data_IF_339363692014
#
_entry.id   IF_339363692014
#
_cell.length_a   1.000
_cell.length_b   1.000
_cell.length_c   1.000
_cell.angle_alpha   90.00
_cell.angle_beta   90.00
_cell.angle_gamma   90.00
#
_symmetry.space_group_name_H-M   'P 1'
#
loop_
_entity.id
_entity.type
_entity.pdbx_description
1 polymer ?
#
# COMPACT_ATOMS: atom_id res chain seq x y z
N UNK A 1 18.27 33.01 1.78
CA UNK A 1 19.26 34.40 2.53
C UNK A 1 19.77 33.82 3.48
N UNK A 2 20.76 34.08 4.35
CA UNK A 2 21.72 33.87 5.66
C UNK A 2 21.30 32.50 5.89
N UNK A 3 21.84 31.67 6.57
CA UNK A 3 23.10 31.43 7.11
C UNK A 3 22.60 32.02 8.87
N UNK A 4 22.95 30.59 9.15
CA UNK A 4 24.70 30.34 10.30
C UNK A 4 24.85 29.26 10.46
N UNK A 5 26.15 29.01 10.80
CA UNK A 5 27.10 27.76 10.87
C UNK A 5 28.44 27.98 12.10
N UNK A 6 28.21 27.28 12.95
CA UNK A 6 29.70 26.94 13.85
C UNK A 6 29.25 25.42 14.10
N UNK A 7 30.27 24.15 14.04
CA UNK A 7 31.54 24.46 14.73
C UNK A 7 32.44 25.19 15.20
N UNK A 8 32.46 24.58 16.39
CA UNK A 8 33.71 25.04 16.99
C UNK A 8 34.59 23.48 17.54
N UNK A 9 36.09 23.83 17.43
CA UNK A 9 37.65 22.46 17.40
C UNK A 9 37.98 22.22 18.24
N UNK A 10 38.88 21.35 18.00
CA UNK A 10 40.19 20.75 18.85
C UNK A 10 40.82 21.38 19.94
N UNK A 11 41.05 20.48 20.83
CA UNK A 11 42.22 20.56 21.56
C UNK A 11 42.63 19.03 22.18
N UNK A 12 42.98 18.36 21.48
CA UNK A 12 44.49 17.95 21.64
C UNK A 12 45.43 17.89 23.05
N UNK A 13 45.57 17.32 23.49
CA UNK A 13 46.69 17.00 24.58
C UNK A 13 47.32 15.37 23.97
N UNK A 14 48.68 14.99 23.77
CA UNK A 14 49.36 14.18 23.35
C UNK A 14 50.07 13.67 24.26
N UNK A 15 49.78 12.40 24.80
CA UNK A 15 51.12 12.16 25.72
C UNK A 15 51.62 10.61 25.73
N UNK A 16 53.06 10.85 25.80
CA UNK A 16 53.69 9.70 25.01
C UNK A 16 53.40 7.97 25.24
N UNK A 17 54.41 7.49 24.93
CA UNK A 17 54.82 5.95 25.57
C UNK A 17 55.47 5.92 26.86
N UNK A 18 55.29 5.29 27.44
CA UNK A 18 56.35 4.34 28.69
C UNK A 18 55.77 2.82 28.63
N UNK A 19 56.77 1.96 28.24
CA UNK A 19 56.25 0.68 28.20
C UNK A 19 57.12 -0.21 29.24
N UNK A 20 56.71 -0.70 29.99
CA UNK A 20 56.86 -1.96 31.13
C UNK A 20 55.62 -2.93 31.56
N UNK A 21 55.56 -4.02 31.43
CA UNK A 21 56.46 -5.34 31.63
C UNK A 21 56.30 -5.51 32.73
N UNK A 22 55.06 -6.40 32.64
CA UNK A 22 54.56 -6.72 33.97
C UNK A 22 53.34 -7.74 33.51
N UNK A 23 53.66 -9.49 33.07
CA UNK A 23 52.52 -10.10 33.24
C UNK A 23 52.82 -10.97 34.18
N UNK A 24 51.26 -10.81 35.06
CA UNK A 24 51.11 -11.54 36.04
C UNK A 24 49.96 -12.13 36.51
N UNK A 25 49.22 -13.30 35.49
CA UNK A 25 47.72 -13.64 35.47
C UNK A 25 48.07 -14.82 36.65
N UNK A 26 47.31 -14.84 37.78
CA UNK A 26 47.19 -15.79 39.16
C UNK A 26 45.85 -16.55 39.10
N UNK A 27 45.77 -17.46 38.51
CA UNK A 27 44.70 -18.42 38.80
C UNK A 27 44.97 -19.81 39.59
N UNK A 28 45.42 -19.69 41.11
CA UNK A 28 45.89 -20.93 41.04
C UNK A 28 45.09 -21.57 42.57
N UNK A 29 44.35 -21.37 42.17
CA UNK A 29 43.43 -22.85 43.18
C UNK A 29 41.99 -23.73 42.36
N UNK A 30 42.49 -24.91 41.67
CA UNK A 30 42.21 -26.11 42.29
C UNK A 30 43.18 -27.41 41.79
N UNK A 31 42.70 -29.01 42.28
CA UNK A 31 43.30 -29.79 41.84
C UNK A 31 44.48 -30.30 41.41
N UNK A 32 45.14 -30.26 42.93
CA UNK A 32 46.36 -31.25 42.90
C UNK A 32 46.00 -32.87 42.87
N UNK A 33 45.88 -33.29 41.42
CA UNK A 33 45.16 -34.67 41.22
C UNK A 33 45.65 -35.57 40.25
N UNK A 34 46.41 -34.88 39.16
CA UNK A 34 46.22 -35.31 37.63
C UNK A 34 47.85 -36.29 37.58
N UNK A 35 48.49 -36.24 38.27
CA UNK A 35 49.53 -36.63 37.81
C UNK A 35 49.69 -38.07 37.28
N UNK A 36 49.50 -38.85 38.96
CA UNK A 36 49.61 -40.34 39.12
C UNK A 36 48.79 -41.20 37.66
N UNK A 37 47.53 -40.92 37.51
CA UNK A 37 47.01 -41.52 35.87
C UNK A 37 47.16 -41.60 34.76
N UNK A 38 48.17 -40.20 34.50
CA UNK A 38 49.22 -40.23 32.86
C UNK A 38 50.39 -41.35 32.88
N UNK A 39 51.10 -41.50 33.89
CA UNK A 39 52.15 -42.30 33.54
C UNK A 39 51.67 -43.76 33.49
N UNK A 40 50.20 -44.28 34.49
CA UNK A 40 49.85 -45.75 34.01
C UNK A 40 49.05 -45.80 32.65
N UNK A 41 48.28 -45.05 31.89
CA UNK A 41 47.94 -44.58 30.93
C UNK A 41 49.20 -45.02 29.63
N UNK A 42 49.90 -44.20 29.77
CA UNK A 42 51.08 -44.44 28.56
C UNK A 42 51.64 -46.20 28.76
N UNK A 43 51.43 -46.95 30.07
CA UNK A 43 51.80 -48.28 29.73
C UNK A 43 51.13 -49.17 29.49
N UNK A 44 49.57 -48.66 29.43
CA UNK A 44 48.72 -49.72 29.47
C UNK A 44 48.14 -49.24 27.70
N UNK A 45 48.47 -47.91 27.31
CA UNK A 45 48.50 -47.51 25.52
C UNK A 45 49.54 -48.34 25.15
N UNK A 46 50.38 -48.91 25.47
CA UNK A 46 51.53 -49.55 24.90
C UNK A 46 50.86 -50.70 24.23
N UNK A 47 50.20 -51.11 26.18
CA UNK A 47 49.91 -53.00 25.62
C UNK A 47 48.28 -52.95 24.86
N UNK A 48 47.72 -52.08 24.68
CA UNK A 48 46.36 -51.86 24.14
C UNK A 48 46.53 -51.62 22.65
N UNK A 49 47.85 -51.18 22.41
CA UNK A 49 48.19 -50.64 21.05
C UNK A 49 48.60 -52.20 20.27
N UNK A 50 49.71 -53.10 21.17
CA UNK A 50 50.26 -53.93 20.89
C UNK A 50 48.91 -55.37 20.12
N UNK A 51 48.07 -55.59 21.75
CA UNK A 51 46.67 -55.92 21.25
C UNK A 51 45.90 -55.99 19.91
N UNK A 52 45.81 -54.19 19.78
CA UNK A 52 44.84 -54.05 19.04
C UNK A 52 45.63 -53.96 16.94
N UNK A 53 47.27 -54.06 17.22
CA UNK A 53 48.29 -54.53 16.24
C UNK A 53 48.00 -55.81 15.86
N UNK A 54 48.23 -56.95 16.92
CA UNK A 54 48.25 -57.98 16.61
C UNK A 54 46.87 -58.45 15.89
N UNK A 55 45.70 -57.53 16.35
CA UNK A 55 44.72 -58.13 16.04
C UNK A 55 44.35 -57.77 14.59
N UNK A 56 44.58 -56.57 14.29
CA UNK A 56 44.51 -55.80 13.38
C UNK A 56 45.34 -56.65 11.71
N UNK A 57 46.76 -57.01 12.21
CA UNK A 57 47.53 -57.40 11.12
C UNK A 57 47.16 -59.18 10.55
N UNK A 58 45.67 -59.85 11.74
CA UNK A 58 45.39 -61.12 11.29
C UNK A 58 46.26 -61.88 12.38
N UNK A 59 46.91 -61.61 13.04
CA UNK A 59 48.20 -62.45 13.65
C UNK A 59 47.48 -64.06 14.15
N UNK A 60 46.46 -63.88 14.40
CA UNK A 60 45.46 -65.21 15.04
C UNK A 60 45.24 -65.60 13.72
N UNK A 61 44.73 -65.65 12.72
CA UNK A 61 45.00 -66.31 11.59
C UNK A 61 46.29 -66.32 10.87
N UNK A 62 47.56 -65.82 11.03
CA UNK A 62 48.74 -65.70 10.32
C UNK A 62 49.49 -67.12 11.74
N UNK A 63 49.47 -67.26 12.72
CA UNK A 63 49.54 -68.69 13.39
C UNK A 63 48.56 -69.66 13.40
N UNK A 64 47.76 -69.86 12.29
CA UNK A 64 47.04 -70.59 12.30
C UNK A 64 47.20 -71.10 10.85
N UNK A 65 48.19 -70.70 10.26
CA UNK A 65 48.73 -71.41 8.62
C UNK A 65 50.07 -72.15 8.97
N UNK A 66 50.58 -73.01 8.09
CA UNK A 66 51.71 -73.56 7.71
C UNK A 66 53.03 -72.83 8.08
N UNK A 67 53.87 -73.02 8.15
CA UNK A 67 55.06 -72.32 8.08
C UNK A 67 55.53 -72.02 7.13
N UNK A 68 55.02 -72.49 5.89
CA UNK A 68 55.75 -72.34 4.50
C UNK A 68 54.62 -70.99 3.79
N UNK A 69 53.46 -71.13 4.16
CA UNK A 69 52.61 -70.38 3.85
C UNK A 69 52.47 -68.94 4.99
N UNK A 70 52.90 -69.29 5.99
CA UNK A 70 53.55 -67.54 6.68
C UNK A 70 54.86 -67.52 6.51
N UNK A 71 55.82 -68.09 5.77
CA UNK A 71 56.83 -67.43 5.09
C UNK A 71 57.01 -66.83 3.61
N UNK A 72 55.56 -67.80 2.97
CA UNK A 72 55.26 -66.94 1.29
C UNK A 72 54.32 -65.64 2.03
N UNK A 73 53.77 -65.95 2.64
CA UNK A 73 53.17 -64.40 3.12
C UNK A 73 53.89 -63.10 3.64
N UNK A 74 54.96 -63.51 4.14
CA UNK A 74 56.19 -62.46 5.16
C UNK A 74 56.85 -62.21 4.03
N UNK A 75 57.61 -62.80 2.43
CA UNK A 75 57.84 -62.77 1.58
C UNK A 75 57.05 -61.77 0.42
N UNK A 76 56.05 -61.82 0.88
CA UNK A 76 54.79 -60.59 -0.26
C UNK A 76 54.84 -59.54 0.23
N UNK A 77 54.95 -59.56 1.73
CA UNK A 77 54.57 -57.43 2.44
C UNK A 77 55.46 -57.02 2.08
N UNK A 78 55.40 -56.23 1.56
CA UNK A 78 56.54 -55.03 1.11
C UNK A 78 56.35 -53.93 2.53
N UNK A 79 57.57 -53.46 2.66
CA UNK A 79 57.67 -52.78 3.55
C UNK A 79 56.80 -51.35 3.81
N UNK A 80 56.16 -50.84 2.32
CA UNK A 80 55.82 -49.86 2.28
C UNK A 80 53.88 -50.06 2.63
N UNK A 81 53.60 -51.42 2.34
CA UNK A 81 52.27 -51.91 2.89
C UNK A 81 52.18 -51.87 4.61
N UNK A 82 53.53 -52.51 5.07
CA UNK A 82 53.81 -52.47 6.54
C UNK A 82 53.84 -50.87 7.52
N UNK A 83 54.12 -50.33 6.54
CA UNK A 83 54.14 -48.42 6.44
C UNK A 83 52.86 -47.95 6.68
N UNK A 84 51.78 -48.06 5.73
CA UNK A 84 50.59 -48.04 5.51
C UNK A 84 49.70 -48.71 6.82
N UNK A 85 49.77 -49.96 6.77
CA UNK A 85 49.51 -50.11 8.20
C UNK A 85 49.43 -49.82 9.59
N UNK A 86 51.04 -49.15 9.45
CA UNK A 86 51.37 -48.45 11.00
C UNK A 86 50.84 -47.14 11.00
N UNK A 87 50.50 -46.56 9.62
CA UNK A 87 49.85 -45.09 10.00
C UNK A 87 48.37 -45.07 10.35
N UNK A 88 47.64 -46.32 9.19
CA UNK A 88 46.31 -46.51 9.78
C UNK A 88 46.36 -46.97 11.51
N UNK A 89 46.81 -47.59 12.11
CA UNK A 89 46.72 -48.02 13.20
C UNK A 89 46.79 -47.17 14.20
N UNK A 90 48.09 -46.35 13.75
CA UNK A 90 48.52 -44.87 14.54
C UNK A 90 47.22 -43.87 14.55
N UNK A 91 46.61 -43.76 13.23
CA UNK A 91 45.16 -42.79 12.88
C UNK A 91 43.80 -43.33 13.73
N UNK A 92 43.57 -44.86 14.00
CA UNK A 92 42.27 -45.19 14.43
C UNK A 92 42.92 -45.25 16.08
N UNK A 93 44.21 -45.56 16.45
CA UNK A 93 44.33 -45.23 18.02
C UNK A 93 44.19 -43.54 18.37
N UNK A 94 44.60 -42.61 17.30
CA UNK A 94 44.21 -41.28 18.29
C UNK A 94 42.73 -41.04 17.81
N UNK A 95 41.98 -41.52 17.03
CA UNK A 95 40.96 -41.71 17.22
C UNK A 95 39.73 -42.59 17.77
N UNK A 96 40.58 -43.29 17.95
CA UNK A 96 39.74 -44.25 19.73
C UNK A 96 40.38 -43.34 20.54
N UNK A 97 41.44 -42.80 21.00
CA UNK A 97 41.66 -41.52 22.08
C UNK A 97 40.52 -40.42 21.95
N UNK A 98 40.83 -39.95 21.01
CA UNK A 98 39.81 -38.70 21.00
C UNK A 98 38.21 -38.97 20.83
N UNK A 99 37.80 -39.95 21.07
CA UNK A 99 36.30 -40.57 20.93
C UNK A 99 36.04 -41.05 22.08
N UNK A 100 37.43 -41.58 23.18
CA UNK A 100 37.04 -41.86 24.59
C UNK A 100 36.87 -40.59 25.12
N UNK A 101 37.83 -39.62 24.93
CA UNK A 101 37.95 -38.37 25.54
C UNK A 101 36.69 -37.31 25.28
N UNK A 102 35.72 -37.42 24.42
CA UNK A 102 34.83 -36.86 23.79
C UNK A 102 33.67 -37.71 25.15
N UNK A 103 33.84 -39.10 24.60
CA UNK A 103 32.69 -39.87 25.51
C UNK A 103 32.76 -39.56 27.24
N UNK A 104 33.86 -40.00 27.77
CA UNK A 104 34.01 -39.10 29.05
C UNK A 104 33.74 -37.85 29.71
N UNK A 105 33.94 -36.61 29.12
CA UNK A 105 33.75 -35.58 29.29
C UNK A 105 32.10 -35.35 28.86
N UNK A 106 31.50 -36.20 28.07
CA UNK A 106 29.92 -35.98 27.90
C UNK A 106 29.41 -36.87 29.11
N UNK A 107 30.02 -38.05 29.90
CA UNK A 107 29.58 -38.37 30.54
C UNK A 107 29.95 -37.79 31.98
N UNK A 108 30.87 -36.86 32.05
CA UNK A 108 31.14 -36.39 33.87
C UNK A 108 30.02 -35.19 33.52
N UNK A 109 29.65 -34.38 32.57
CA UNK A 109 28.28 -33.59 32.40
C UNK A 109 26.73 -33.93 32.83
N UNK A 110 26.35 -35.53 31.60
CA UNK A 110 25.24 -36.03 31.80
C UNK A 110 25.23 -37.19 32.92
N UNK A 111 25.80 -37.97 33.32
CA UNK A 111 25.57 -38.91 34.19
C UNK A 111 27.13 -39.87 34.88
N UNK A 112 27.64 -39.09 35.89
CA UNK A 112 28.87 -39.52 36.03
C UNK A 112 29.12 -40.78 37.14
N UNK A 113 28.02 -40.79 37.22
CA UNK A 113 27.94 -42.59 37.78
C UNK A 113 28.40 -44.06 36.86
N UNK A 114 28.41 -43.66 35.52
CA UNK A 114 28.21 -44.55 34.50
C UNK A 114 30.40 -45.00 34.16
N UNK A 115 30.50 -43.36 34.56
CA UNK A 115 32.37 -43.45 34.84
C UNK A 115 32.65 -43.73 35.74
N UNK A 116 31.99 -44.07 37.32
CA UNK A 116 32.62 -44.44 38.22
C UNK A 116 32.17 -46.04 38.15
N UNK A 117 31.65 -46.36 37.64
CA UNK A 117 31.18 -47.80 37.14
C UNK A 117 32.32 -48.59 36.60
N UNK A 118 32.74 -47.88 35.74
CA UNK A 118 33.73 -47.91 34.65
C UNK A 118 35.07 -48.22 35.56
N UNK A 119 35.33 -46.82 36.26
CA UNK A 119 36.59 -46.82 37.23
C UNK A 119 36.95 -48.31 37.97
N UNK A 120 35.96 -48.01 38.34
CA UNK A 120 35.45 -49.60 39.68
C UNK A 120 35.84 -51.09 38.78
N UNK A 121 35.39 -50.91 37.22
CA UNK A 121 36.03 -51.82 37.02
C UNK A 121 37.33 -51.84 36.05
N UNK A 122 37.86 -50.97 35.69
CA UNK A 122 38.98 -50.86 35.18
C UNK A 122 40.10 -51.17 36.74
N UNK A 123 39.47 -50.80 37.70
CA UNK A 123 40.42 -51.19 39.26
C UNK A 123 40.60 -52.46 39.50
N UNK A 124 38.83 -53.41 38.92
CA UNK A 124 39.04 -54.62 39.33
C UNK A 124 40.00 -55.66 37.86
N UNK A 125 39.57 -55.39 36.21
CA UNK A 125 40.38 -55.42 35.92
C UNK A 125 41.90 -55.72 35.92
N UNK A 126 42.81 -54.90 36.37
CA UNK A 126 44.21 -54.66 36.78
C UNK A 126 44.28 -55.57 38.17
N UNK A 127 43.91 -55.49 38.95
CA UNK A 127 43.73 -56.59 40.40
C UNK A 127 44.28 -58.09 39.38
N UNK A 128 43.20 -58.40 38.42
CA UNK A 128 43.10 -59.90 37.94
C UNK A 128 44.46 -59.99 36.87
N UNK A 129 44.88 -58.98 36.47
CA UNK A 129 46.07 -59.34 35.21
C UNK A 129 47.30 -59.47 36.13
N UNK A 130 47.51 -58.47 37.57
CA UNK A 130 48.24 -58.62 38.41
C UNK A 130 48.49 -59.56 38.91
N UNK A 131 47.51 -60.91 39.35
CA UNK A 131 47.67 -62.42 39.76
C UNK A 131 47.95 -63.21 38.55
N UNK A 132 47.60 -62.66 37.50
CA UNK A 132 47.87 -63.95 36.28
C UNK A 132 49.25 -63.51 35.79
N UNK A 133 50.05 -62.56 36.02
CA UNK A 133 51.17 -62.19 35.89
C UNK A 133 52.41 -62.71 36.62
N UNK A 134 51.56 -63.53 38.12
CA UNK A 134 52.31 -64.80 39.03
C UNK A 134 52.50 -65.81 39.19
N UNK A 135 51.87 -66.37 38.12
CA UNK A 135 51.39 -68.12 38.03
C UNK A 135 52.18 -68.70 37.22
N UNK A 136 53.77 -68.87 38.12
CA UNK A 136 54.29 -70.12 37.60
C UNK A 136 54.68 -70.40 39.11
N UNK A 137 55.61 -71.51 39.82
CA UNK A 137 56.24 -72.41 41.05
C UNK A 137 55.46 -72.68 41.94
N UNK A 138 54.96 -74.16 42.21
CA UNK A 138 54.35 -74.54 43.65
C UNK A 138 52.86 -75.34 43.71
N UNK A 139 53.06 -76.04 43.69
CA UNK A 139 51.75 -76.57 44.22
C UNK A 139 51.56 -77.05 45.56
N UNK A 140 50.37 -76.91 46.59
CA UNK A 140 49.56 -77.91 47.51
C UNK A 140 49.04 -77.30 48.17
N UNK A 141 47.83 -77.92 48.75
CA UNK A 141 46.81 -78.66 49.66
C UNK A 141 47.01 -78.02 51.21
N UNK A 142 46.64 -77.43 52.18
CA UNK A 142 45.26 -77.61 52.49
C UNK A 142 45.34 -76.69 53.54
N UNK A 143 43.83 -76.15 54.49
CA UNK A 143 42.13 -76.38 54.23
C UNK A 143 41.85 -75.88 54.85
N UNK A 144 39.92 -76.00 54.85
CA UNK A 144 38.61 -75.76 55.48
C UNK A 144 39.12 -74.50 56.86
N UNK A 145 38.19 -73.71 56.74
CA UNK A 145 37.31 -73.95 58.12
C UNK A 145 35.29 -73.12 57.70
N UNK A 146 34.73 -72.79 58.61
CA UNK A 146 33.47 -72.13 58.24
C UNK A 146 32.96 -70.77 57.80
N UNK A 147 32.06 -70.66 57.57
CA UNK A 147 31.46 -69.08 57.46
C UNK A 147 30.16 -68.84 56.95
N UNK A 148 29.10 -69.24 57.29
CA UNK A 148 27.68 -68.49 56.83
C UNK A 148 27.61 -67.33 55.72
N UNK A 149 26.69 -67.75 54.47
CA UNK A 149 25.84 -66.82 53.93
C UNK A 149 24.82 -66.02 54.64
N UNK A 150 24.44 -65.12 54.06
CA UNK A 150 23.20 -64.94 53.39
C UNK A 150 22.73 -63.93 51.71
N UNK A 151 22.20 -64.22 50.99
CA UNK A 151 21.22 -63.32 50.02
C UNK A 151 21.52 -61.63 50.26
N UNK A 152 21.96 -61.04 48.94
CA UNK A 152 21.25 -59.68 48.67
C UNK A 152 20.71 -60.45 47.02
N UNK A 153 19.65 -59.97 47.09
CA UNK A 153 18.40 -59.98 45.94
C UNK A 153 18.60 -58.77 44.94
N UNK A 154 19.28 -58.54 44.12
CA UNK A 154 19.00 -57.53 43.09
C UNK A 154 18.58 -57.64 41.87
N UNK A 155 17.40 -57.61 41.43
CA UNK A 155 16.70 -57.60 40.15
C UNK A 155 17.42 -56.50 39.19
N UNK A 156 18.00 -57.01 37.94
CA UNK A 156 17.93 -56.17 36.98
C UNK A 156 17.11 -56.21 35.87
N UNK A 157 16.38 -55.42 35.30
CA UNK A 157 15.23 -56.09 34.71
C UNK A 157 15.79 -56.65 32.87
N UNK A 158 15.05 -57.48 32.09
CA UNK A 158 15.51 -57.48 30.92
C UNK A 158 14.61 -56.42 30.25
N UNK A 159 16.40 -55.79 29.04
CA UNK A 159 15.74 -55.70 27.55
C UNK A 159 16.02 -56.43 26.90
N UNK A 160 15.00 -57.56 26.11
CA UNK A 160 15.42 -58.62 24.86
C UNK A 160 15.52 -57.52 24.06
N UNK A 161 16.66 -57.66 22.94
CA UNK A 161 16.37 -57.97 21.59
C UNK A 161 16.94 -59.08 20.72
N UNK A 162 16.08 -59.74 19.94
CA UNK A 162 16.42 -61.17 19.73
C UNK A 162 16.98 -61.23 18.25
N UNK A 163 17.89 -61.82 18.38
CA UNK A 163 18.47 -63.21 17.12
C UNK A 163 19.63 -63.56 17.01
N UNK A 164 19.47 -65.01 17.03
CA UNK A 164 20.51 -65.43 16.98
C UNK A 164 21.15 -66.17 15.46
N UNK A 165 22.82 -65.66 15.47
CA UNK A 165 23.07 -66.94 14.69
C UNK A 165 25.07 -66.67 14.91
N UNK A 166 25.78 -67.98 14.62
CA UNK A 166 26.55 -68.42 15.27
C UNK A 166 28.24 -67.71 14.34
N UNK A 167 28.45 -66.64 14.30
CA UNK A 167 29.25 -66.06 13.61
C UNK A 167 30.59 -66.08 14.21
N UNK A 168 32.39 -66.12 13.93
CA UNK A 168 33.02 -66.00 14.90
C UNK A 168 33.21 -64.43 14.79
N UNK A 169 33.19 -64.40 16.83
CA UNK A 169 33.32 -62.82 16.63
C UNK A 169 35.06 -62.65 16.15
N UNK A 170 34.88 -61.57 15.36
CA UNK A 170 35.98 -60.85 14.64
C UNK A 170 36.38 -60.02 15.46
N UNK A 171 37.63 -59.00 15.76
CA UNK A 171 37.58 -58.15 16.28
C UNK A 171 36.39 -56.92 16.86
N UNK A 172 36.64 -56.70 18.02
CA UNK A 172 35.69 -56.00 18.82
C UNK A 172 35.62 -54.27 18.05
N UNK A 173 34.39 -54.11 17.89
CA UNK A 173 34.20 -52.70 17.55
C UNK A 173 34.41 -51.57 18.84
N UNK A 174 35.36 -51.55 19.05
CA UNK A 174 35.46 -50.37 20.02
C UNK A 174 35.47 -48.72 19.52
N UNK A 175 34.70 -48.54 18.44
CA UNK A 175 34.33 -47.22 17.82
C UNK A 175 33.08 -47.16 18.30
N UNK A 176 33.03 -45.88 18.73
CA UNK A 176 31.69 -45.21 18.64
C UNK A 176 30.51 -45.23 17.16
N UNK A 177 29.31 -46.07 17.66
CA UNK A 177 28.48 -45.81 16.43
C UNK A 177 28.42 -44.02 16.03
N UNK A 178 28.14 -44.25 14.90
CA UNK A 178 27.80 -43.13 13.67
C UNK A 178 26.32 -41.87 14.56
N UNK A 179 25.43 -42.67 14.62
CA UNK A 179 24.59 -42.27 15.58
C UNK A 179 24.59 -41.36 16.64
N UNK A 180 25.33 -42.40 17.56
CA UNK A 180 25.83 -42.02 18.91
C UNK A 180 26.76 -40.63 19.07
N UNK A 181 27.99 -40.67 18.38
CA UNK A 181 28.66 -39.64 17.59
C UNK A 181 27.62 -38.04 17.40
N UNK A 182 26.35 -38.22 16.75
CA UNK A 182 25.47 -37.58 16.29
C UNK A 182 25.30 -37.20 17.62
N UNK A 183 24.64 -37.62 18.14
CA UNK A 183 23.33 -37.78 19.57
C UNK A 183 23.91 -36.65 20.35
N UNK A 184 25.14 -37.08 20.67
CA UNK A 184 25.94 -36.38 21.83
C UNK A 184 26.87 -35.11 20.96
N UNK A 185 27.05 -35.04 19.80
CA UNK A 185 27.08 -33.51 19.37
C UNK A 185 26.17 -32.79 19.08
N UNK A 186 24.49 -33.33 18.61
CA UNK A 186 23.63 -32.47 18.87
C UNK A 186 23.68 -31.80 20.17
N UNK A 187 23.32 -32.64 21.08
CA UNK A 187 23.40 -32.67 22.70
C UNK A 187 24.21 -31.34 23.59
N UNK A 188 25.28 -31.79 22.91
CA UNK A 188 26.63 -30.32 23.29
C UNK A 188 26.48 -29.38 22.47
N UNK A 189 26.05 -28.99 21.32
CA UNK A 189 25.50 -28.42 20.47
C UNK A 189 24.67 -27.16 21.26
N UNK A 190 23.73 -28.33 21.36
CA UNK A 190 22.27 -27.46 22.38
C UNK A 190 22.61 -27.00 23.50
N UNK A 191 23.12 -27.87 24.59
CA UNK A 191 24.10 -27.09 25.24
C UNK A 191 24.55 -25.82 25.05
N UNK A 192 25.78 -25.84 24.47
CA UNK A 192 26.31 -24.58 23.99
C UNK A 192 25.28 -23.13 23.66
N UNK A 193 24.05 -23.65 22.47
CA UNK A 193 23.38 -22.49 22.19
C UNK A 193 22.42 -22.22 23.63
N UNK A 194 21.96 -22.89 24.37
CA UNK A 194 21.21 -22.79 25.70
C UNK A 194 22.24 -21.84 25.91
N UNK A 195 23.39 -22.16 26.94
CA UNK A 195 24.84 -21.28 27.28
C UNK A 195 24.72 -19.91 27.07
N UNK A 196 24.60 -20.21 25.58
CA UNK A 196 24.62 -18.36 24.97
C UNK A 196 23.18 -17.75 25.41
N UNK A 197 22.33 -18.24 24.97
CA UNK A 197 21.35 -17.72 25.21
C UNK A 197 20.85 -17.38 26.77
N UNK A 198 21.27 -17.61 27.75
CA UNK A 198 21.64 -17.55 28.63
C UNK A 198 22.13 -16.79 29.38
N UNK A 199 23.40 -16.78 28.57
CA UNK A 199 24.46 -15.43 28.75
C UNK A 199 23.86 -13.95 28.12
N UNK A 200 23.29 -14.16 26.91
CA UNK A 200 23.02 -13.18 26.51
C UNK A 200 21.77 -12.20 27.03
N UNK A 201 20.71 -13.10 27.73
CA UNK A 201 19.93 -13.06 28.45
C UNK A 201 20.54 -12.07 29.73
N UNK A 202 21.27 -12.45 30.55
CA UNK A 202 22.18 -12.44 31.58
C UNK A 202 22.19 -10.83 31.50
N UNK A 203 23.57 -10.71 30.11
CA UNK A 203 24.21 -9.62 29.90
C UNK A 203 23.02 -8.25 29.42
N UNK A 204 21.91 -8.66 28.64
CA UNK A 204 20.97 -7.92 28.15
C UNK A 204 20.42 -7.22 29.58
N UNK A 205 19.95 -7.54 30.73
CA UNK A 205 19.45 -7.29 32.23
C UNK A 205 20.45 -6.37 32.54
N UNK A 206 21.88 -6.97 32.74
CA UNK A 206 22.73 -6.23 33.14
C UNK A 206 22.88 -4.33 32.18
N UNK A 207 22.86 -4.68 30.92
CA UNK A 207 22.99 -3.40 30.37
C UNK A 207 21.76 -2.52 30.97
N UNK A 208 20.82 -2.97 30.81
CA UNK A 208 19.55 -2.19 31.19
C UNK A 208 19.67 -1.58 32.49
N UNK A 209 20.22 -2.12 33.40
CA UNK A 209 20.31 -1.77 35.05
C UNK A 209 21.62 -0.69 34.64
N UNK A 210 22.82 -1.04 34.42
CA UNK A 210 23.84 -0.15 34.11
C UNK A 210 23.13 1.03 33.21
N UNK A 211 22.49 1.25 32.33
CA UNK A 211 21.57 2.52 31.68
C UNK A 211 20.76 3.23 32.20
N UNK A 212 20.31 2.59 33.17
CA UNK A 212 19.26 3.00 34.52
C UNK A 212 20.13 3.64 35.31
N UNK A 213 21.37 3.30 36.16
CA UNK A 213 22.17 3.93 37.02
C UNK A 213 22.60 5.11 36.21
N UNK A 214 23.52 4.81 35.05
CA UNK A 214 24.13 5.74 34.25
C UNK A 214 22.81 7.15 34.36
N UNK A 215 21.51 6.96 33.76
CA UNK A 215 20.66 7.91 33.81
C UNK A 215 20.80 8.45 35.24
N UNK A 216 20.46 8.03 36.19
CA UNK A 216 20.34 8.09 37.44
C UNK A 216 21.38 8.89 37.47
N UNK A 217 22.93 8.52 37.61
CA UNK A 217 23.89 9.53 38.04
C UNK A 217 24.16 10.72 37.09
N UNK A 218 23.42 11.32 36.10
CA UNK A 218 23.41 11.91 35.02
C UNK A 218 22.31 12.89 35.93
N UNK A 219 21.21 12.56 36.03
CA UNK A 219 20.40 13.54 36.96
C UNK A 219 20.92 13.96 38.55
N UNK A 220 21.33 13.06 39.07
CA UNK A 220 22.17 13.30 40.24
C UNK A 220 23.28 14.80 40.26
N UNK A 221 24.08 14.79 38.96
CA UNK A 221 24.87 15.86 38.81
C UNK A 221 24.43 17.17 38.24
N UNK A 222 23.04 16.71 37.11
CA UNK A 222 22.63 17.92 36.95
C UNK A 222 21.70 18.56 38.35
N UNK A 223 21.13 17.82 38.99
CA UNK A 223 20.57 18.53 40.13
C UNK A 223 21.39 19.25 41.32
N UNK A 224 22.49 18.10 41.51
CA UNK A 224 23.47 18.97 42.20
C UNK A 224 24.43 20.04 41.38
N UNK A 225 24.93 20.10 40.08
CA UNK A 225 24.95 21.40 39.60
C UNK A 225 24.17 22.67 39.60
N UNK A 226 22.46 22.63 39.30
CA UNK A 226 21.70 23.26 39.45
C UNK A 226 21.51 24.00 41.48
N UNK A 227 21.46 22.88 42.19
CA UNK A 227 21.70 23.13 43.35
C UNK A 227 22.83 24.20 44.30
N UNK A 228 23.82 23.69 43.59
CA UNK A 228 25.04 24.76 43.56
C UNK A 228 25.16 25.87 43.24
N UNK A 229 24.28 25.93 41.84
CA UNK A 229 24.26 27.45 41.28
C UNK A 229 23.30 28.36 41.86
N UNK A 230 21.59 27.60 42.34
CA UNK A 230 21.17 28.33 43.20
C UNK A 230 21.76 28.64 44.60
N UNK A 231 22.70 27.72 45.31
CA UNK A 231 22.95 28.08 46.70
C UNK A 231 23.91 29.42 46.34
N UNK A 232 24.33 29.39 45.54
CA UNK A 232 25.56 30.83 44.99
C UNK A 232 24.59 31.72 45.07
N UNK A 233 23.53 31.82 44.30
CA UNK A 233 22.22 33.00 43.72
C UNK A 233 21.38 32.92 45.16
N UNK A 234 21.62 32.44 46.24
CA UNK A 234 20.98 32.98 47.74
C UNK A 234 21.85 33.25 48.40
N UNK A 235 23.22 33.10 48.49
CA UNK A 235 24.01 33.60 49.78
C UNK A 235 25.07 34.61 49.05
N UNK A 236 25.56 34.66 47.45
CA UNK A 236 26.86 34.90 47.35
C UNK A 236 26.38 35.83 46.22
N UNK A 237 25.16 36.35 45.83
CA UNK A 237 24.81 36.88 44.61
C UNK A 237 25.36 38.18 43.97
N UNK A 238 25.49 39.32 45.17
CA UNK A 238 25.78 40.50 45.33
C UNK A 238 27.07 40.68 46.88
N UNK A 239 27.72 42.29 46.53
CA UNK A 239 28.63 41.70 47.35
C UNK A 239 28.04 42.33 49.12
N UNK A 240 26.84 42.74 48.96
CA UNK A 240 25.92 43.34 50.02
C UNK A 240 25.67 41.55 50.87
N UNK A 241 25.59 40.62 50.16
CA UNK A 241 25.32 39.38 50.58
C UNK A 241 26.49 38.45 51.11
N UNK A 242 27.82 38.77 50.74
CA UNK A 242 28.79 38.32 51.17
C UNK A 242 29.08 39.40 52.30
N UNK A 243 28.88 40.84 52.70
CA UNK A 243 28.84 41.22 53.66
C UNK A 243 28.07 40.84 54.85
N UNK A 244 26.86 40.04 54.61
CA UNK A 244 26.16 40.18 55.48
C UNK A 244 26.24 38.51 56.13
N UNK A 245 27.03 37.75 55.54
CA UNK A 245 27.91 36.35 55.53
C UNK A 245 28.80 36.71 56.45
N UNK A 246 29.91 37.94 56.87
CA UNK A 246 30.40 38.17 57.46
C UNK A 246 30.30 38.90 58.73
N UNK A 247 29.22 39.21 58.90
CA UNK A 247 28.49 39.94 59.95
C UNK A 247 27.27 39.69 60.46
N UNK A 248 26.55 38.34 59.94
CA UNK A 248 25.24 37.95 60.27
C UNK A 248 25.78 37.62 61.75
N UNK A 249 24.57 37.35 62.73
CA UNK A 249 25.10 36.19 63.95
C UNK A 249 24.45 35.16 63.63
N UNK A 250 24.85 34.00 63.95
CA UNK A 250 24.28 32.44 64.09
C UNK A 250 22.92 32.16 63.60
N UNK A 251 22.11 32.90 64.36
CA UNK A 251 21.15 32.88 64.20
C UNK A 251 19.73 33.54 63.17
N UNK A 252 20.70 34.50 62.29
CA UNK A 252 20.39 35.10 61.35
C UNK A 252 20.77 34.07 60.17
N UNK A 253 22.18 33.60 60.34
CA UNK A 253 22.36 32.09 58.96
C UNK A 253 21.88 31.66 59.32
N UNK A 254 21.05 30.70 60.41
CA UNK A 254 20.37 29.39 60.89
C UNK A 254 19.21 29.75 59.97
N UNK A 255 18.42 31.36 59.97
CA UNK A 255 16.92 31.09 59.29
C UNK A 255 17.16 31.65 57.81
N UNK A 256 18.75 32.00 57.00
CA UNK A 256 18.78 31.84 56.07
C UNK A 256 18.72 30.49 55.21
N UNK A 257 20.05 29.87 56.01
CA UNK A 257 20.41 28.10 55.72
C UNK A 257 18.69 27.59 55.94
N UNK A 258 17.91 27.54 56.72
CA UNK A 258 16.47 27.10 56.75
C UNK A 258 15.68 27.61 55.39
N UNK A 259 15.34 29.07 55.43
CA UNK A 259 14.57 29.50 53.95
C UNK A 259 15.08 28.42 52.32
N UNK A 260 16.45 28.31 52.61
CA UNK A 260 16.90 27.86 51.89
C UNK A 260 16.59 26.58 51.24
N UNK A 261 17.00 25.38 52.43
CA UNK A 261 16.89 24.02 52.91
C UNK A 261 15.22 23.95 52.40
N UNK A 262 14.28 24.67 52.89
CA UNK A 262 12.75 24.54 52.76
C UNK A 262 12.44 24.93 51.39
N UNK A 263 12.88 25.78 50.84
CA UNK A 263 13.21 25.99 49.42
C UNK A 263 13.35 24.88 48.27
N UNK A 264 14.59 24.20 48.45
CA UNK A 264 15.24 23.43 47.30
C UNK A 264 14.41 21.98 48.04
N UNK A 265 14.01 21.61 49.14
CA UNK A 265 12.97 20.49 49.58
C UNK A 265 11.28 20.66 48.70
N UNK A 266 10.87 21.92 48.76
CA UNK A 266 10.00 22.39 47.46
C UNK A 266 9.88 21.78 46.68
N UNK A 267 11.12 22.43 46.13
CA UNK A 267 11.37 22.69 44.02
C UNK A 267 11.52 20.84 44.02
N UNK A 268 12.31 20.00 45.00
CA UNK A 268 12.76 18.32 44.49
C UNK A 268 11.00 17.96 44.85
N UNK A 269 10.37 18.24 45.59
CA UNK A 269 9.06 17.86 45.80
C UNK A 269 7.96 17.75 43.99
N UNK A 270 8.26 19.14 43.50
CA UNK A 270 7.97 19.83 42.06
C UNK A 270 8.85 19.13 41.72
N UNK A 271 9.91 18.62 41.27
CA UNK A 271 10.31 17.85 40.35
C UNK A 271 9.78 16.53 40.24
N UNK A 272 9.57 16.08 41.67
CA UNK A 272 9.67 14.23 41.59
C UNK A 272 8.01 14.36 40.90
N UNK A 273 7.26 15.38 41.41
CA UNK A 273 5.75 15.25 40.65
C UNK A 273 5.93 15.27 39.15
N UNK A 274 7.19 16.44 38.58
CA UNK A 274 6.73 16.38 37.35
C UNK A 274 7.31 14.77 36.69
N UNK A 275 8.40 14.36 37.16
CA UNK A 275 9.07 13.11 37.40
C UNK A 275 7.63 11.59 37.08
N UNK A 276 6.92 11.57 38.15
CA UNK A 276 5.68 10.76 37.59
C UNK A 276 5.00 11.22 36.95
N UNK A 277 4.90 12.31 36.64
CA UNK A 277 3.87 12.52 35.33
C UNK A 277 4.41 11.82 34.09
N UNK A 278 5.23 12.00 34.06
CA UNK A 278 6.54 11.44 33.13
C UNK A 278 6.08 10.15 33.07
N UNK A 279 6.56 9.56 33.96
CA UNK A 279 7.02 8.04 34.14
C UNK A 279 5.21 7.58 33.50
N UNK A 280 4.46 8.05 34.03
CA UNK A 280 2.84 7.75 34.18
C UNK A 280 2.75 7.42 32.12
N UNK A 281 2.70 8.92 31.41
CA UNK A 281 2.59 8.75 30.34
C UNK A 281 4.04 8.55 29.45
N UNK A 282 4.95 7.65 29.97
CA UNK A 282 5.89 6.84 28.97
C UNK A 282 5.12 5.46 29.24
N UNK A 283 4.37 5.62 29.80
CA UNK A 283 4.24 3.78 30.70
C UNK A 283 2.60 3.80 29.59
N UNK A 284 1.74 5.08 29.46
CA UNK A 284 0.80 4.57 28.50
C UNK A 284 1.28 4.45 26.96
N UNK A 285 2.01 5.32 26.77
CA UNK A 285 3.23 5.54 25.08
C UNK A 285 3.20 4.06 24.88
N UNK A 286 3.68 3.43 26.28
CA UNK A 286 5.09 1.99 26.28
C UNK A 286 3.31 1.30 25.95
N UNK A 287 2.17 0.99 26.57
CA UNK A 287 0.89 0.14 26.74
C UNK A 287 0.22 0.74 25.26
N UNK A 288 0.03 1.69 24.47
CA UNK A 288 -0.43 2.32 23.47
C UNK A 288 0.59 1.33 22.08
N UNK A 289 1.83 1.52 22.47
CA UNK A 289 2.48 0.76 21.26
C UNK A 289 2.36 -0.18 20.99
N UNK A 290 2.45 -1.20 22.62
CA UNK A 290 2.21 -2.27 22.52
C UNK A 290 1.22 -2.93 21.79
N UNK A 291 0.10 -2.24 22.44
CA UNK A 291 -0.91 -2.60 21.84
C UNK A 291 -1.28 -2.02 20.37
N UNK A 292 -0.39 -1.27 19.43
CA UNK A 292 -0.51 -1.10 18.09
C UNK A 292 0.41 -2.42 17.41
N UNK A 293 1.49 -2.55 17.93
CA UNK A 293 2.21 -4.22 17.98
C UNK A 293 1.47 -4.89 17.11
N UNK A 294 0.74 -5.42 18.78
CA UNK A 294 -0.28 -6.32 18.78
C UNK A 294 -0.91 -6.34 17.46
N UNK A 295 -2.08 -5.61 17.69
CA UNK A 295 -3.08 -4.90 16.31
C UNK A 295 -2.33 -4.97 14.78
N UNK A 296 -1.04 -4.94 14.63
CA UNK A 296 -0.62 -5.35 13.51
C UNK A 296 0.23 -6.40 13.42
N UNK A 297 0.50 -7.49 14.38
CA UNK A 297 0.34 -8.52 14.20
C UNK A 297 -0.07 -9.47 14.00
N UNK A 298 -1.98 -9.36 14.70
CA UNK A 298 -2.78 -9.71 14.47
C UNK A 298 -3.04 -9.45 12.99
N UNK A 299 -3.36 -8.16 12.26
CA UNK A 299 -3.43 -7.70 10.85
C UNK A 299 -2.39 -8.94 10.05
N UNK A 300 -1.03 -8.72 10.28
CA UNK A 300 -0.14 -9.22 9.03
C UNK A 300 -0.24 -10.56 9.48
N UNK A 301 -1.00 -11.75 10.07
CA UNK A 301 -1.24 -12.44 10.09
C UNK A 301 -2.92 -13.09 9.51
N UNK A 302 -3.66 -11.85 9.46
CA UNK A 302 -5.18 -11.96 8.86
C UNK A 302 -4.78 -11.56 6.86
N UNK A 303 -3.92 -10.71 7.14
CA UNK A 303 -3.48 -10.04 5.29
C UNK A 303 -2.21 -10.72 4.95
N UNK A 304 -2.71 -11.38 4.14
CA UNK A 304 -1.02 -11.96 3.36
C UNK A 304 -0.86 -10.95 2.71
N UNK A 305 -0.19 -11.01 1.99
CA UNK A 305 1.12 -10.14 0.57
C UNK A 305 0.11 -10.36 -0.63
N UNK A 306 -0.57 -11.41 -0.72
CA UNK A 306 -1.56 -12.15 -1.88
C UNK A 306 -3.04 -11.30 -1.48
N UNK A 307 -3.35 -10.85 -0.46
CA UNK A 307 -4.76 -10.38 -0.23
C UNK A 307 -4.47 -8.95 -0.92
N UNK A 308 -3.64 -8.41 -0.83
CA UNK A 308 -2.93 -6.90 -0.77
C UNK A 308 -3.52 -6.83 -2.67
N UNK A 309 -2.59 -8.16 -3.14
CA UNK A 309 -2.56 -7.88 -4.57
C UNK A 309 -3.93 -8.79 -5.17
N UNK A 310 -4.71 -10.01 -4.82
CA UNK A 310 -6.42 -9.50 -4.94
C UNK A 310 -6.91 -8.37 -5.16
N UNK A 311 -7.10 -7.46 -4.04
CA UNK A 311 -7.29 -5.92 -3.72
C UNK A 311 -6.83 -5.54 -5.18
N UNK A 312 -5.57 -5.06 -5.43
CA UNK A 312 -4.93 -4.36 -6.44
C UNK A 312 -5.68 -5.04 -7.44
N UNK A 313 -5.70 -6.38 -7.85
CA UNK A 313 -6.09 -6.96 -8.88
C UNK A 313 -8.12 -6.40 -9.42
N UNK A 314 -8.65 -6.63 -8.88
CA UNK A 314 -10.07 -6.31 -8.11
C UNK A 314 -10.23 -4.73 -8.21
N UNK A 315 -9.53 -4.29 -7.95
CA UNK A 315 -9.64 -2.62 -7.70
C UNK A 315 -9.23 -2.23 -9.46
N UNK A 316 -8.28 -2.61 -10.14
CA UNK A 316 -8.07 -2.57 -11.56
C UNK A 316 -9.24 -3.14 -12.34
N UNK A 317 -10.16 -4.13 -11.87
CA UNK A 317 -11.32 -4.81 -12.78
C UNK A 317 -12.08 -3.88 -12.74
N UNK A 318 -12.55 -3.02 -11.64
CA UNK A 318 -13.76 -2.05 -11.18
C UNK A 318 -13.02 -0.82 -12.10
N UNK A 319 -11.86 -0.83 -12.18
CA UNK A 319 -11.62 0.78 -12.87
C UNK A 319 -11.69 0.62 -14.65
N UNK A 320 -11.29 -0.65 -15.11
CA UNK A 320 -11.13 -0.70 -16.17
C UNK A 320 -12.73 -0.94 -16.56
N UNK A 321 -13.78 -1.58 -15.84
CA UNK A 321 -15.19 -1.72 -16.53
C UNK A 321 -15.69 -0.36 -15.88
N UNK A 322 -15.29 0.57 -15.05
CA UNK A 322 -15.77 2.03 -15.25
C UNK A 322 -15.40 2.79 -16.41
N UNK A 323 -14.63 2.71 -17.14
CA UNK A 323 -14.04 3.02 -17.79
C UNK A 323 -14.55 2.67 -19.28
N UNK A 324 -14.90 1.46 -19.60
CA UNK A 324 -15.71 0.91 -20.14
C UNK A 324 -17.01 1.36 -20.65
N UNK A 325 -17.56 1.51 -19.47
CA UNK A 325 -18.63 2.38 -19.43
C UNK A 325 -18.98 3.74 -19.61
N UNK A 326 -18.32 4.14 -19.23
CA UNK A 326 -17.55 5.61 -19.48
C UNK A 326 -17.26 6.18 -20.86
N UNK A 327 -16.79 5.09 -21.55
CA UNK A 327 -16.66 5.61 -23.26
C UNK A 327 -17.99 5.13 -23.51
N UNK A 328 -18.79 3.49 -23.59
CA UNK A 328 -20.02 3.65 -24.02
C UNK A 328 -21.07 5.00 -23.81
N UNK A 329 -20.89 5.31 -22.77
CA UNK A 329 -21.70 6.74 -22.08
C UNK A 329 -21.25 8.28 -23.25
N UNK A 330 -20.26 8.01 -23.56
CA UNK A 330 -19.65 8.92 -24.01
C UNK A 330 -20.05 8.66 -25.68
N UNK A 331 -19.89 7.78 -26.15
CA UNK A 331 -20.50 7.34 -27.32
C UNK A 331 -21.85 7.71 -27.36
N UNK A 332 -22.80 6.96 -27.08
CA UNK A 332 -24.20 7.14 -26.89
C UNK A 332 -24.60 9.30 -26.78
N UNK A 333 -23.39 9.66 -25.80
CA UNK A 333 -23.81 11.35 -25.71
C UNK A 333 -23.63 11.53 -27.01
N UNK A 334 -22.45 11.10 -28.23
CA UNK A 334 -22.41 11.87 -29.16
C UNK A 334 -23.58 11.83 -30.29
N UNK A 335 -24.21 10.48 -30.13
CA UNK A 335 -24.95 9.74 -30.94
C UNK A 335 -26.59 10.49 -30.70
N UNK A 336 -26.65 10.73 -29.27
CA UNK A 336 -27.85 11.77 -28.78
C UNK A 336 -27.62 13.10 -29.36
N UNK A 337 -26.64 13.56 -29.26
CA UNK A 337 -26.34 15.07 -29.77
C UNK A 337 -26.46 15.35 -31.47
N UNK A 338 -25.67 14.18 -31.89
CA UNK A 338 -26.08 14.13 -32.98
C UNK A 338 -27.68 13.93 -33.58
N UNK A 339 -28.36 13.37 -33.32
CA UNK A 339 -29.87 13.30 -33.58
C UNK A 339 -30.29 14.31 -33.35
N UNK A 340 -30.23 14.75 -31.79
CA UNK A 340 -31.10 16.15 -31.53
C UNK A 340 -30.33 17.78 -31.94
N UNK A 341 -29.55 17.36 -32.95
CA UNK A 341 -28.91 18.41 -33.87
C UNK A 341 -29.94 17.97 -35.37
N UNK A 342 -29.75 17.03 -36.02
CA UNK A 342 -30.24 16.77 -36.87
C UNK A 342 -32.13 16.69 -36.63
N UNK A 343 -32.69 16.55 -35.65
CA UNK A 343 -33.85 16.97 -35.38
C UNK A 343 -34.38 18.40 -35.56
N UNK A 344 -33.23 19.29 -34.84
CA UNK A 344 -33.38 20.61 -35.03
C UNK A 344 -33.38 21.25 -36.08
N UNK A 345 -32.80 20.72 -37.25
CA UNK A 345 -32.31 20.68 -38.22
C UNK A 345 -33.33 21.01 -39.87
N UNK A 346 -34.50 19.65 -38.99
CA UNK A 346 -35.20 18.94 -39.88
C UNK A 346 -36.24 19.89 -39.95
N UNK A 347 -36.65 20.66 -38.45
CA UNK A 347 -37.70 21.12 -38.14
C UNK A 347 -37.40 22.87 -38.14
N UNK A 348 -35.99 23.30 -38.57
CA UNK A 348 -36.27 24.60 -38.98
C UNK A 348 -36.54 24.49 -40.48
N UNK A 349 -36.07 23.26 -41.22
CA UNK A 349 -36.69 23.40 -42.73
C UNK A 349 -38.30 23.01 -42.93
N UNK A 350 -38.97 22.30 -42.22
CA UNK A 350 -40.05 21.89 -41.65
C UNK A 350 -40.73 23.21 -41.44
N UNK A 351 -40.32 24.13 -40.71
CA UNK A 351 -40.75 25.74 -40.43
C UNK A 351 -40.90 26.52 -41.15
N UNK A 352 -39.31 26.68 -42.12
CA UNK A 352 -39.71 27.03 -43.34
C UNK A 352 -40.21 27.14 -44.62
N UNK A 353 -40.60 25.87 -44.77
CA UNK A 353 -41.67 25.32 -45.82
C UNK A 353 -42.91 25.38 -45.37
N UNK A 354 -43.11 25.57 -43.67
CA UNK A 354 -44.55 26.10 -43.53
C UNK A 354 -44.62 27.60 -43.37
N UNK A 355 -43.68 28.03 -43.56
CA UNK A 355 -43.44 29.79 -44.02
C UNK A 355 -44.56 29.77 -45.41
N UNK A 356 -43.43 29.82 -46.09
CA UNK A 356 -43.17 29.53 -47.70
C UNK A 356 -44.74 28.86 -48.13
N UNK A 357 -45.41 27.86 -47.69
CA UNK A 357 -46.64 27.48 -47.62
C UNK A 357 -47.76 28.31 -47.29
N UNK A 358 -47.92 28.99 -45.91
CA UNK A 358 -48.70 30.34 -45.92
C UNK A 358 -48.13 31.23 -47.02
N UNK A 359 -47.06 31.68 -47.31
CA UNK A 359 -46.78 32.69 -48.52
C UNK A 359 -47.25 32.43 -49.63
N UNK A 360 -47.49 31.48 -49.91
CA UNK A 360 -47.78 30.80 -51.66
C UNK A 360 -49.56 31.16 -51.36
N UNK A 361 -49.81 30.19 -50.21
CA UNK A 361 -51.58 30.41 -49.76
C UNK A 361 -52.31 31.84 -50.08
N UNK A 362 -51.08 32.81 -49.54
CA UNK A 362 -51.56 33.60 -49.62
C UNK A 362 -51.54 34.63 -50.89
N UNK A 363 -50.59 34.40 -51.58
CA UNK A 363 -50.56 34.77 -53.35
C UNK A 363 -51.90 34.25 -53.49
N UNK A 364 -52.02 32.84 -53.91
CA UNK A 364 -53.45 32.24 -54.33
C UNK A 364 -54.40 32.83 -54.35
N UNK A 365 -54.57 33.24 -52.86
CA UNK A 365 -56.14 34.58 -52.51
C UNK A 365 -55.69 36.11 -52.82
N UNK A 366 -54.59 36.38 -52.88
CA UNK A 366 -54.90 37.40 -53.40
C UNK A 366 -54.85 37.67 -55.08
N UNK A 367 -54.47 36.37 -56.00
CA UNK A 367 -54.74 35.96 -57.40
C UNK A 367 -56.09 35.68 -57.97
N UNK A 368 -57.04 34.78 -56.65
CA UNK A 368 -58.67 34.63 -56.75
C UNK A 368 -59.38 36.00 -56.63
N UNK A 369 -58.57 36.90 -55.49
CA UNK A 369 -59.06 37.86 -55.66
C UNK A 369 -59.20 39.36 -56.61
N UNK A 370 -57.88 38.97 -57.77
CA UNK A 370 -57.63 39.14 -58.46
C UNK A 370 -58.85 39.08 -59.69
N UNK A 371 -58.60 37.31 -59.88
CA UNK A 371 -59.64 37.35 -61.12
C UNK A 371 -61.35 37.45 -60.94
N UNK A 372 -61.68 37.05 -59.56
CA UNK A 372 -62.49 37.97 -59.10
C UNK A 372 -63.12 39.12 -59.40
N UNK A 373 -61.81 39.99 -59.34
CA UNK A 373 -62.21 41.64 -60.15
C UNK A 373 -62.51 41.34 -61.34
N UNK A 374 -61.42 41.26 -61.76
CA UNK A 374 -61.36 40.93 -63.61
C UNK A 374 -62.57 40.07 -64.27
N UNK A 375 -63.20 39.31 -63.53
CA UNK A 375 -64.26 38.66 -64.03
C UNK A 375 -65.42 39.25 -64.14
N UNK A 376 -65.47 40.54 -62.95
CA UNK A 376 -66.58 41.47 -62.37
C UNK A 376 -66.51 42.12 -63.84
N UNK A 377 -65.19 43.01 -64.11
CA UNK A 377 -65.17 43.82 -65.03
C UNK A 377 -65.19 43.56 -66.75
N UNK A 378 -64.95 42.43 -66.61
CA UNK A 378 -65.30 41.60 -68.40
C UNK A 378 -66.68 41.45 -68.55
N UNK A 379 -67.19 41.15 -67.23
CA UNK A 379 -69.00 40.73 -67.39
C UNK A 379 -69.39 42.55 -67.39
N UNK A 380 -68.91 43.45 -66.87
CA UNK A 380 -69.65 44.84 -67.47
C UNK A 380 -69.00 45.43 -68.93
N UNK A 381 -67.87 45.33 -69.25
CA UNK A 381 -67.92 45.37 -70.74
C UNK A 381 -68.10 44.63 -71.68
N UNK A 382 -68.70 43.23 -71.18
CA UNK A 382 -69.41 42.55 -72.32
C UNK A 382 -71.24 43.04 -72.22
N UNK A 383 -71.63 43.49 -71.11
CA UNK A 383 -72.59 44.73 -70.65
C UNK A 383 -72.88 45.43 -71.81
N UNK A 384 -71.94 46.28 -71.81
CA UNK A 384 -71.71 47.64 -72.35
C UNK A 384 -71.25 46.99 -73.94
N UNK A 385 -70.43 46.40 -74.46
CA UNK A 385 -71.02 45.85 -75.90
C UNK A 385 -71.75 45.75 -76.74
N UNK A 386 -72.92 44.64 -76.05
CA UNK A 386 -73.87 44.26 -75.89
C UNK A 386 -74.68 45.49 -76.32
N UNK A 387 -75.02 46.40 -75.53
CA UNK A 387 -75.43 47.89 -76.03
C UNK A 387 -74.71 48.63 -76.94
N UNK A 388 -73.88 48.44 -76.94
CA UNK A 388 -73.15 49.09 -78.43
C UNK A 388 -73.26 48.75 -79.29
N UNK A 389 -73.35 47.34 -79.26
CA UNK A 389 -74.14 46.53 -80.91
C UNK A 389 -75.71 46.83 -81.27
N UNK A 390 -76.37 46.64 -79.53
CA UNK A 390 -78.11 47.08 -80.24
C UNK A 390 -78.29 48.26 -80.39
N UNK A 391 -77.15 49.54 -80.21
CA UNK A 391 -77.46 51.07 -80.59
C UNK A 391 -76.15 50.73 -82.14
N UNK A 392 -75.62 50.21 -82.62
CA UNK A 392 -74.76 50.33 -83.73
C UNK A 392 -76.24 49.63 -85.11
N UNK A 393 -76.75 48.22 -84.40
CA UNK A 393 -77.80 47.89 -85.03
C UNK A 393 -79.02 48.80 -85.06
N UNK A 394 -79.32 49.20 -84.28
CA UNK A 394 -80.54 50.43 -84.62
C UNK A 394 -79.66 51.37 -85.29
N UNK A 395 -78.99 52.07 -85.28
CA UNK A 395 -77.91 53.06 -86.28
C UNK A 395 -78.49 52.66 -87.68
N UNK A 396 -77.65 51.24 -87.60
CA UNK A 396 -77.80 50.71 -88.94
C UNK A 396 -79.28 50.42 -89.56
N UNK A 397 -80.11 50.22 -88.84
CA UNK A 397 -81.71 50.59 -88.92
C UNK A 397 -82.24 51.83 -89.44
N UNK A 398 -81.45 52.62 -88.73
CA UNK A 398 -82.28 54.09 -89.31
C UNK A 398 -81.44 54.77 -90.33
N UNK A 399 -80.17 53.89 -90.58
CA UNK A 399 -79.14 54.49 -91.70
C UNK A 399 -79.64 54.18 -93.24
N UNK A 400 -80.45 52.23 -92.98
CA UNK A 400 -81.01 51.72 -94.31
C UNK A 400 -82.75 52.10 -94.74
N UNK A 401 -83.17 52.64 -93.66
CA UNK A 401 -84.58 53.94 -93.61
C UNK A 401 -83.85 55.41 -94.19
N UNK A 402 -83.10 55.78 -94.26
CA UNK A 402 -82.75 56.77 -94.32
C UNK A 402 -81.90 57.31 -96.28
N UNK A 403 -83.56 57.10 -96.69
CA UNK A 403 -84.01 57.48 -97.84
C UNK A 403 -83.22 59.66 -98.01
N UNK A 404 -81.99 59.57 -98.55
CA UNK A 404 -81.77 60.82 -98.40
C UNK A 404 -82.83 61.95 -99.59
N UNK A 405 -83.52 62.81 -99.33
CA UNK A 405 -84.47 63.21 -100.19
C UNK A 405 -83.44 64.09 -100.99
N UNK A 406 -84.41 63.19 -102.44
CA UNK A 406 -83.91 63.86 -103.98
C UNK A 406 -83.86 65.82 -104.02
N UNK A 407 -83.09 66.31 -104.46
CA UNK A 407 -82.58 67.37 -104.69
C UNK A 407 -83.85 68.56 -104.77
N UNK A 408 -84.87 67.65 -105.92
CA UNK A 408 -86.09 68.08 -105.99
C UNK A 408 -86.75 68.20 -105.63
N UNK A 409 -87.24 67.41 -104.57
CA UNK A 409 -88.36 67.18 -103.51
C UNK A 409 -87.32 68.40 -101.90
N UNK A 410 -86.59 68.76 -101.81
CA UNK A 410 -85.50 69.83 -101.17
C UNK A 410 -86.26 70.68 -101.89
N UNK A 411 -86.24 71.11 -102.96
CA UNK A 411 -86.68 72.42 -103.61
C UNK A 411 -87.65 72.00 -103.30
N UNK A 412 -88.42 71.64 -104.18
CA UNK A 412 -90.40 71.72 -103.61
C UNK A 412 -90.48 72.14 -102.48
N UNK A 413 -89.89 71.49 -101.28
CA UNK A 413 -90.28 71.77 -100.13
C UNK A 413 -89.79 73.34 -99.62
N UNK A 414 -88.47 73.88 -100.21
CA UNK A 414 -88.55 74.96 -99.79
C UNK A 414 -88.84 76.05 -100.40
N UNK A 415 -89.31 75.90 -101.66
CA UNK A 415 -90.25 76.80 -102.47
C UNK A 415 -91.71 76.71 -101.67
N UNK A 416 -92.19 75.86 -101.20
CA UNK A 416 -93.70 75.65 -100.36
C UNK A 416 -93.32 76.49 -99.05
N UNK A 417 -92.43 76.42 -98.78
CA UNK A 417 -92.05 77.12 -97.17
C UNK A 417 -91.89 79.03 -97.44
N UNK A 418 -91.30 78.81 -98.44
CA UNK A 418 -90.80 80.37 -99.00
C UNK A 418 -92.53 80.81 -99.58
N UNK A 419 -93.30 79.74 -100.06
CA UNK A 419 -94.74 80.55 -100.18
C UNK A 419 -95.45 81.08 -99.27
N UNK A 420 -95.30 79.68 -98.32
CA UNK A 420 -96.21 80.01 -96.43
C UNK A 420 -95.74 81.14 -95.64
N UNK A 421 -94.17 81.54 -95.88
CA UNK A 421 -93.60 82.46 -95.25
C UNK A 421 -94.20 83.98 -96.08
N UNK A 422 -94.57 83.78 -97.40
CA UNK A 422 -94.99 84.91 -97.92
C UNK A 422 -96.42 85.59 -97.77
N UNK A 423 -97.13 84.34 -97.69
CA UNK A 423 -98.70 84.04 -97.31
C UNK A 423 -98.70 84.51 -95.72
N UNK A 424 -97.96 83.91 -94.73
CA UNK A 424 -97.72 84.32 -93.36
C UNK A 424 -97.44 85.80 -93.15
N UNK A 425 -96.73 86.17 -94.34
CA UNK A 425 -96.35 87.73 -94.00
C UNK A 425 -97.66 88.84 -94.51
N UNK A 426 -98.20 88.31 -95.23
CA UNK A 426 -99.76 89.22 -96.21
C UNK A 426 -100.44 89.01 -94.85
N UNK A 427 -100.99 87.61 -94.00
CA UNK A 427 -102.14 87.68 -93.74
C UNK A 427 -101.68 88.17 -92.03
N UNK A 428 -100.29 88.09 -91.65
CA UNK A 428 -99.96 89.24 -90.57
C UNK A 428 -100.32 90.71 -90.89
N UNK A 429 -99.92 91.20 -92.03
CA UNK A 429 -100.11 92.47 -92.64
C UNK A 429 -101.89 92.81 -92.57
N UNK A 430 -102.31 92.12 -93.09
CA UNK A 430 -103.69 92.25 -93.22
C UNK A 430 -104.72 92.52 -92.00
N UNK A 431 -104.54 91.32 -90.86
CA UNK A 431 -104.68 91.15 -89.65
C UNK A 431 -104.62 92.31 -88.65
N UNK A 432 -103.23 92.98 -89.04
CA UNK A 432 -103.05 94.47 -88.98
C UNK A 432 -103.79 95.40 -89.24
N UNK A 433 -104.01 95.47 -90.41
CA UNK A 433 -104.79 96.48 -91.22
C UNK A 433 -106.39 96.61 -90.27
N UNK A 434 -106.87 94.51 -90.02
CA UNK A 434 -108.13 94.93 -89.32
C UNK A 434 -108.18 95.53 -88.17
N UNK A 435 -106.93 94.99 -87.03
CA UNK A 435 -107.22 95.78 -85.66
C UNK A 435 -107.06 97.27 -85.60
N UNK A 436 -106.04 98.00 -86.94
CA UNK A 436 -106.37 99.05 -86.41
C UNK A 436 -107.76 99.61 -87.17
N UNK A 437 -108.45 99.10 -88.22
CA UNK A 437 -110.06 99.65 -88.34
C UNK A 437 -110.73 99.04 -87.18
N UNK A 438 -110.40 98.02 -86.67
CA UNK A 438 -110.82 97.70 -84.96
C UNK A 438 -110.52 98.68 -83.89
N UNK A 439 -109.69 99.43 -83.62
CA UNK A 439 -109.27 100.19 -82.93
C UNK A 439 -109.92 101.77 -82.93
N UNK A 440 -109.76 102.16 -84.19
CA UNK A 440 -110.92 103.63 -84.59
C UNK A 440 -112.26 103.45 -84.38
N UNK A 441 -113.01 101.69 -84.75
CA UNK A 441 -114.25 101.81 -84.59
C UNK A 441 -114.50 101.77 -82.80
N UNK A 442 -113.79 100.98 -82.05
CA UNK A 442 -113.75 100.89 -81.18
C UNK A 442 -113.82 102.33 -79.86
N UNK A 443 -112.68 103.27 -80.92
CA UNK A 443 -112.77 104.44 -80.40
C UNK A 443 -113.96 105.41 -80.66
N UNK A 444 -114.51 105.35 -82.22
CA UNK A 444 -115.80 105.83 -82.15
C UNK A 444 -117.00 105.60 -81.30
N UNK A 445 -117.09 104.10 -81.27
CA UNK A 445 -118.39 103.68 -80.36
C UNK A 445 -118.33 104.17 -78.78
N UNK A 446 -116.81 104.11 -78.17
CA UNK A 446 -116.74 105.19 -76.69
C UNK A 446 -117.16 106.90 -76.59
N UNK A 447 -117.16 107.45 -77.73
CA UNK A 447 -117.48 108.70 -77.88
C UNK A 447 -119.21 108.78 -78.05
N UNK A 448 -120.19 107.66 -78.15
CA UNK A 448 -121.13 107.93 -78.67
C UNK A 448 -122.28 107.01 -77.35
N UNK A 449 -121.96 107.00 -76.19
CA UNK A 449 -122.44 106.47 -75.17
C UNK A 449 -122.61 107.34 -73.78
N UNK A 450 -122.42 108.39 -73.63
CA UNK A 450 -122.41 109.07 -72.40
C UNK A 450 -123.39 110.60 -72.42
N UNK A 451 -123.91 110.45 -73.70
CA UNK A 451 -125.01 111.97 -74.20
C UNK A 451 -126.36 110.81 -74.72
N UNK A 452 -126.60 110.38 -73.58
CA UNK A 452 -128.40 109.55 -73.57
C UNK A 452 -128.73 109.21 -72.16
N UNK A 453 -129.35 109.79 -71.81
CA UNK A 453 -130.51 110.46 -71.64
C UNK A 453 -131.48 110.80 -72.44
#
# INVERSE_FOLDING_TARGET
MKLFSSQNSSRIETISRHGVGGSNTNPSTLSRGGRALAALSQQEDAKLALETFINGLQLPVFFQLSEEEQDERLAKIDALELFQALQDINRDLAMARLENLYLTDFLEKNDPKLLIGLQQRRATAQNMNLSRAKGDATTQSVSSSMGTRPRASMSRSHLTTTTGSSQKKTAFDYKLNFRAKADMAEKTANEVEKRVKDIESKASREIKILRGHMEEMHFMCEETRETIKNFQLHFMRDEQDLEFLSTATEKQLERKVRKFVNNWIKNARALLATMRLKITALQENCQHLRSELLTKADLSGILTAIDFEKLMIKRSELLNSLDEKNMHMAGLKAVTGKASLSMTEDKQIMMNIEAESKQLNQKTIDVIRAIDKLEKEANMVERENQKDLEALSNLRQQLERFEAPSVRQYIEKKNELMALEKEEKMLRRKIYILNMKLENTQKKCKGQRMEEN
#
